data_IF_232409809080
#
_entry.id   IF_232409809080
#
_cell.length_a   1.000
_cell.length_b   1.000
_cell.length_c   1.000
_cell.angle_alpha   90.00
_cell.angle_beta   90.00
_cell.angle_gamma   90.00
#
_symmetry.space_group_name_H-M   'P 1'
#
loop_
_entity.id
_entity.type
_entity.pdbx_description
1 polymer ?
#
# COMPACT_ATOMS: atom_id res chain seq x y z
N UNK A 1 19.12 -18.73 -14.71
CA UNK A 1 17.85 -19.33 -14.87
C UNK A 1 17.34 -19.15 -14.59
N UNK A 2 15.92 -18.91 -15.16
CA UNK A 2 14.70 -18.19 -14.98
C UNK A 2 14.09 -18.85 -13.21
N UNK A 3 13.40 -18.21 -12.53
CA UNK A 3 12.83 -18.67 -11.17
C UNK A 3 11.59 -18.75 -11.70
N UNK A 4 11.44 -20.41 -11.83
CA UNK A 4 10.21 -20.68 -11.75
C UNK A 4 9.46 -20.97 -10.44
N UNK A 5 9.68 -20.97 -9.23
CA UNK A 5 8.83 -20.87 -8.58
C UNK A 5 8.97 -19.66 -7.08
N UNK A 6 7.87 -18.92 -6.58
CA UNK A 6 8.14 -18.04 -5.65
C UNK A 6 8.94 -18.11 -4.62
N UNK A 7 9.23 -19.37 -4.49
CA UNK A 7 10.04 -19.86 -3.34
C UNK A 7 11.42 -19.39 -3.27
N UNK A 8 11.84 -19.88 -5.15
CA UNK A 8 13.25 -19.67 -5.70
C UNK A 8 13.20 -18.07 -5.87
N UNK A 9 12.16 -17.58 -5.64
CA UNK A 9 12.45 -15.64 -6.28
C UNK A 9 12.57 -15.41 -4.51
N UNK A 10 12.02 -15.90 -3.44
CA UNK A 10 12.46 -15.27 -2.24
C UNK A 10 14.19 -15.99 -1.84
N UNK A 11 14.20 -16.81 -1.75
CA UNK A 11 15.32 -17.92 -1.95
C UNK A 11 16.96 -16.96 -2.38
N UNK A 12 16.21 -16.18 -3.60
CA UNK A 12 17.49 -15.71 -4.51
C UNK A 12 17.44 -13.68 -3.91
N UNK A 13 16.26 -13.52 -3.90
CA UNK A 13 16.46 -12.01 -3.30
C UNK A 13 16.24 -11.30 -2.41
N UNK A 14 15.99 -12.38 -1.10
CA UNK A 14 15.33 -12.11 0.02
C UNK A 14 15.84 -13.08 1.34
N UNK A 15 16.01 -13.90 1.04
CA UNK A 15 16.80 -14.88 1.81
C UNK A 15 18.30 -15.38 1.73
N UNK A 16 19.14 -14.14 0.71
CA UNK A 16 20.37 -14.70 0.61
C UNK A 16 21.37 -13.89 1.50
N UNK A 17 22.54 -14.18 1.72
CA UNK A 17 23.44 -13.97 2.92
C UNK A 17 23.78 -12.01 2.53
N UNK A 18 23.07 -11.91 3.77
CA UNK A 18 23.47 -10.09 4.02
C UNK A 18 25.11 -10.11 5.12
N UNK A 19 25.10 -8.65 5.12
CA UNK A 19 26.12 -8.28 5.66
C UNK A 19 25.71 -7.96 7.56
N UNK A 20 26.77 -8.76 7.92
CA UNK A 20 26.11 -8.84 9.82
C UNK A 20 24.91 -7.82 10.54
N UNK A 21 25.07 -6.58 10.01
CA UNK A 21 24.75 -4.94 10.47
C UNK A 21 23.35 -5.01 9.47
N UNK A 22 22.81 -6.05 8.60
CA UNK A 22 21.49 -5.95 8.51
C UNK A 22 20.31 -6.35 9.19
N UNK A 23 19.65 -6.04 9.76
CA UNK A 23 18.76 -6.85 10.72
C UNK A 23 17.47 -7.31 10.62
N UNK A 24 17.29 -6.76 9.38
CA UNK A 24 15.99 -7.00 8.52
C UNK A 24 15.68 -6.94 6.87
N UNK A 25 15.10 -7.26 6.09
CA UNK A 25 14.75 -7.27 4.41
C UNK A 25 13.32 -7.25 4.24
N UNK A 26 12.86 -6.77 3.35
CA UNK A 26 11.73 -6.83 2.93
C UNK A 26 10.92 -6.59 1.75
N UNK A 27 10.13 -6.48 0.90
CA UNK A 27 9.91 -6.24 -0.26
C UNK A 27 8.32 -5.55 0.20
N UNK A 28 7.99 -4.80 -0.90
CA UNK A 28 6.74 -4.32 -1.00
C UNK A 28 5.90 -4.79 -1.97
N UNK A 29 4.65 -5.22 -1.95
CA UNK A 29 3.54 -5.80 -2.96
C UNK A 29 2.00 -4.76 -2.08
N UNK A 30 1.56 -4.90 -3.26
CA UNK A 30 -0.22 -4.33 -3.99
C UNK A 30 -0.84 -5.75 -3.55
N UNK A 31 -1.82 -5.43 -2.34
CA UNK A 31 -2.62 -6.55 -2.91
C UNK A 31 -3.59 -6.73 -3.60
N UNK A 32 -3.68 -5.87 -4.44
CA UNK A 32 -5.20 -5.89 -5.66
C UNK A 32 -3.97 -6.23 -6.88
N UNK A 33 -2.73 -5.83 -7.04
CA UNK A 33 -2.06 -5.74 -8.26
C UNK A 33 -1.12 -6.72 -8.34
N UNK A 34 -0.12 -7.32 -7.17
CA UNK A 34 0.68 -8.69 -7.18
C UNK A 34 0.36 -9.65 -7.24
N UNK A 35 -0.44 -10.87 -7.93
CA UNK A 35 -1.13 -12.17 -7.89
C UNK A 35 -0.16 -12.94 -7.88
N UNK A 36 0.88 -12.81 -9.22
CA UNK A 36 1.76 -14.08 -9.43
C UNK A 36 3.50 -14.21 -9.80
N UNK A 37 4.04 -14.36 -9.39
CA UNK A 37 5.49 -14.28 -9.41
C UNK A 37 6.24 -15.50 -10.04
N UNK A 38 6.75 -15.21 -11.14
CA UNK A 38 7.05 -16.82 -12.00
C UNK A 38 5.54 -17.83 -12.18
N UNK A 39 4.43 -17.24 -12.84
CA UNK A 39 3.48 -17.89 -12.77
C UNK A 39 2.35 -18.33 -11.29
N UNK A 40 3.21 -18.53 -10.30
CA UNK A 40 2.57 -19.00 -9.21
C UNK A 40 1.82 -18.23 -8.26
N UNK A 41 0.80 -18.23 -7.02
CA UNK A 41 0.13 -17.33 -6.38
C UNK A 41 1.16 -17.13 -5.50
N UNK A 42 1.59 -15.04 -5.11
CA UNK A 42 2.58 -15.01 -4.83
C UNK A 42 2.03 -14.91 -2.90
N UNK A 43 1.03 -14.86 -2.84
CA UNK A 43 0.11 -14.55 -1.43
C UNK A 43 -0.11 -15.96 -1.09
N UNK A 44 0.25 -17.35 -1.50
CA UNK A 44 0.06 -18.56 -1.20
C UNK A 44 1.56 -18.72 -0.70
N UNK A 45 2.17 -18.47 -1.51
CA UNK A 45 3.34 -18.66 -1.26
C UNK A 45 4.11 -18.23 -0.20
N UNK A 46 4.02 -16.99 0.04
CA UNK A 46 4.06 -16.06 1.21
C UNK A 46 3.37 -16.76 2.48
N UNK A 47 2.12 -17.01 2.23
CA UNK A 47 1.64 -17.88 3.42
C UNK A 47 2.27 -18.73 4.36
N UNK A 48 2.89 -19.45 3.85
CA UNK A 48 3.56 -20.81 4.00
C UNK A 48 4.92 -20.32 4.49
N UNK A 49 5.26 -18.78 4.86
CA UNK A 49 6.52 -18.65 5.81
C UNK A 49 6.11 -17.96 7.14
N UNK A 50 6.47 -19.44 7.75
CA UNK A 50 5.88 -19.19 9.30
C UNK A 50 6.87 -17.58 9.87
N UNK A 51 7.42 -17.61 9.95
CA UNK A 51 8.17 -16.41 10.92
C UNK A 51 7.97 -14.86 9.78
N UNK A 52 7.02 -14.99 8.83
CA UNK A 52 6.81 -13.80 7.84
C UNK A 52 6.03 -12.62 8.92
N UNK A 53 7.07 -11.60 9.05
CA UNK A 53 6.42 -10.01 9.96
C UNK A 53 5.84 -9.52 8.77
N UNK A 54 4.22 -9.27 9.09
CA UNK A 54 3.81 -8.29 7.54
C UNK A 54 3.45 -6.91 8.11
N UNK A 55 4.06 -5.82 7.08
CA UNK A 55 3.10 -4.49 7.80
C UNK A 55 2.39 -4.29 6.70
N UNK A 56 1.14 -3.85 7.69
CA UNK A 56 0.09 -3.76 6.65
C UNK A 56 -0.59 -2.27 6.57
N UNK A 57 -0.46 -1.55 5.17
CA UNK A 57 0.15 -0.05 5.18
C UNK A 57 -1.40 0.07 4.81
N UNK A 58 -2.60 0.82 5.35
CA UNK A 58 -3.60 0.83 4.42
C UNK A 58 -4.39 2.11 4.56
N UNK A 59 -4.61 2.58 3.57
CA UNK A 59 -5.37 4.10 3.59
C UNK A 59 -6.93 4.18 3.51
N UNK A 60 -7.12 4.77 4.70
CA UNK A 60 -8.89 5.13 5.40
C UNK A 60 -9.42 5.69 4.24
N UNK A 61 -8.92 6.70 3.60
CA UNK A 61 -9.78 7.25 2.10
C UNK A 61 -9.34 6.96 1.14
N UNK A 62 -10.54 5.84 0.72
CA UNK A 62 -10.70 5.29 -0.37
C UNK A 62 -10.53 6.03 -1.73
N UNK A 63 -11.43 7.32 -1.47
CA UNK A 63 -11.63 7.89 -2.73
C UNK A 63 -10.07 8.40 -3.53
N UNK A 64 -9.07 8.87 -2.14
CA UNK A 64 -7.80 9.17 -2.57
C UNK A 64 -7.36 8.07 -3.31
N UNK A 65 -7.16 6.94 -2.47
CA UNK A 65 -6.77 5.63 -2.94
C UNK A 65 -7.23 5.69 -4.09
N UNK A 66 -8.26 5.72 -4.96
CA UNK A 66 -8.59 5.01 -6.03
C UNK A 66 -7.82 5.81 -7.15
N UNK A 67 -8.29 7.54 -6.97
CA UNK A 67 -7.72 8.32 -7.73
C UNK A 67 -6.13 8.48 -7.60
N UNK A 68 -5.60 8.00 -6.44
CA UNK A 68 -3.85 8.08 -6.58
C UNK A 68 -3.61 6.44 -7.71
N UNK A 69 -4.22 5.47 -7.46
CA UNK A 69 -4.41 4.36 -8.84
C UNK A 69 -4.72 4.79 -9.87
N UNK A 70 -5.72 5.46 -10.58
CA UNK A 70 -6.10 5.62 -11.96
C UNK A 70 -4.80 6.47 -12.07
N UNK A 71 -4.68 7.29 -11.82
CA UNK A 71 -3.04 8.18 -12.04
C UNK A 71 -2.05 7.54 -12.21
N UNK A 72 -2.00 6.55 -11.37
CA UNK A 72 -0.59 5.79 -11.61
C UNK A 72 -0.67 4.32 -12.44
N UNK A 73 -1.93 4.26 -13.04
CA UNK A 73 -2.19 3.78 -14.38
C UNK A 73 -2.31 4.70 -15.58
N UNK A 74 -2.66 5.36 -15.56
CA UNK A 74 -2.52 6.53 -16.78
C UNK A 74 -0.60 6.91 -16.93
N UNK A 75 -0.02 7.09 -15.55
CA UNK A 75 1.36 7.24 -16.02
C UNK A 75 2.88 6.60 -16.21
N UNK A 76 2.41 5.48 -15.23
CA UNK A 76 2.84 3.89 -15.00
C UNK A 76 3.97 4.38 -14.00
N UNK A 77 3.97 5.43 -13.29
CA UNK A 77 4.62 5.74 -11.82
C UNK A 77 4.22 5.70 -10.48
N UNK A 78 4.81 4.41 -10.02
CA UNK A 78 3.96 4.58 -8.82
C UNK A 78 4.46 5.15 -7.55
N UNK A 79 6.23 5.38 -7.47
CA UNK A 79 6.62 6.02 -6.79
C UNK A 79 7.46 7.25 -7.46
N UNK A 80 7.82 8.44 -6.73
CA UNK A 80 8.73 9.91 -6.88
C UNK A 80 9.51 9.42 -6.05
N UNK A 81 10.53 10.13 -5.96
CA UNK A 81 11.92 10.53 -5.19
C UNK A 81 11.12 11.68 -4.07
N UNK A 82 12.03 11.88 -2.92
CA UNK A 82 11.44 12.71 -1.80
C UNK A 82 11.21 14.21 -2.80
N UNK A 83 12.88 14.63 -3.53
CA UNK A 83 13.02 15.80 -4.31
C UNK A 83 12.85 15.86 -5.73
N UNK A 84 11.76 15.07 -5.99
CA UNK A 84 11.44 15.12 -7.56
C UNK A 84 10.35 16.34 -7.92
N UNK A 85 11.17 17.11 -8.62
CA UNK A 85 10.67 18.69 -8.90
C UNK A 85 9.91 18.43 -10.16
N UNK A 86 9.72 17.58 -11.18
CA UNK A 86 9.04 17.61 -12.38
C UNK A 86 7.68 17.95 -12.03
N UNK A 87 7.44 18.82 -12.96
CA UNK A 87 6.03 18.86 -13.05
C UNK A 87 4.99 18.30 -13.73
N UNK A 88 4.44 17.99 -12.85
CA UNK A 88 3.18 17.05 -13.56
C UNK A 88 2.00 17.48 -13.93
N UNK A 89 1.65 17.30 -15.55
CA UNK A 89 0.34 17.38 -15.71
C UNK A 89 -0.53 17.65 -14.77
N UNK A 90 -1.51 18.58 -14.74
CA UNK A 90 -2.54 18.59 -13.94
C UNK A 90 -3.80 17.62 -14.30
N UNK A 91 -4.00 16.48 -13.56
CA UNK A 91 -5.47 15.60 -14.42
C UNK A 91 -6.21 15.77 -13.71
N UNK A 92 -7.27 16.26 -14.20
CA UNK A 92 -8.74 16.46 -13.96
C UNK A 92 -9.65 15.38 -13.74
N UNK A 93 -9.64 14.65 -13.03
CA UNK A 93 -10.84 13.12 -12.65
C UNK A 93 -11.82 13.12 -12.40
N UNK A 94 -13.22 12.69 -13.00
CA UNK A 94 -14.58 12.83 -12.49
C UNK A 94 -14.47 10.81 -12.56
N UNK A 95 -14.93 10.58 -11.09
CA UNK A 95 -14.81 9.26 -10.76
C UNK A 95 -16.66 8.94 -10.08
N UNK A 96 -17.51 7.78 -11.30
CA UNK A 96 -18.87 7.83 -11.20
C UNK A 96 -18.60 7.45 -10.07
N UNK A 97 -19.90 7.83 -9.09
CA UNK A 97 -20.39 7.00 -8.31
C UNK A 97 -19.94 5.38 -7.79
N UNK A 98 -20.80 4.57 -9.06
CA UNK A 98 -21.02 3.18 -8.55
C UNK A 98 -19.48 2.37 -8.98
N UNK A 99 -18.50 3.24 -9.93
CA UNK A 99 -17.29 2.88 -9.57
C UNK A 99 -16.40 3.41 -8.19
N UNK A 100 -16.55 3.82 -7.82
CA UNK A 100 -16.00 4.17 -6.11
C UNK A 100 -16.78 3.33 -5.24
N UNK A 101 -17.89 3.19 -5.20
CA UNK A 101 -18.81 2.02 -4.37
C UNK A 101 -18.03 0.78 -4.71
N UNK A 102 -18.13 0.02 -5.45
CA UNK A 102 -17.66 -1.49 -6.26
C UNK A 102 -15.91 -1.06 -5.90
N UNK A 103 -15.40 -0.10 -5.93
CA UNK A 103 -13.95 -0.25 -5.48
C UNK A 103 -14.13 -0.17 -4.25
N UNK A 104 -14.54 0.37 -2.97
CA UNK A 104 -14.56 0.17 -1.75
C UNK A 104 -15.33 -0.72 -1.39
N UNK A 105 -16.07 -1.87 -1.80
CA UNK A 105 -16.32 -2.71 -1.30
C UNK A 105 -15.60 -3.71 -1.91
N UNK A 106 -14.84 -4.14 -3.19
CA UNK A 106 -13.41 -5.01 -3.27
C UNK A 106 -12.59 -4.88 -2.79
N UNK A 107 -11.87 -4.09 -1.85
CA UNK A 107 -10.93 -3.28 -1.34
C UNK A 107 -11.22 -3.84 0.37
N UNK A 108 -12.13 -3.71 1.00
CA UNK A 108 -12.69 -3.95 2.00
C UNK A 108 -12.95 -6.10 2.52
N UNK A 109 -13.28 -6.33 0.86
CA UNK A 109 -13.14 -7.61 0.48
C UNK A 109 -12.09 -8.25 1.06
N UNK A 110 -10.96 -7.59 -0.26
CA UNK A 110 -9.49 -7.80 -0.52
C UNK A 110 -8.82 -7.71 0.87
N UNK A 111 -9.15 -7.10 1.68
CA UNK A 111 -8.69 -6.76 3.10
C UNK A 111 -9.00 -7.87 3.97
N UNK A 112 -9.98 -8.04 4.40
CA UNK A 112 -10.46 -9.07 5.05
C UNK A 112 -9.78 -10.62 4.49
N UNK A 113 -9.86 -10.70 3.14
CA UNK A 113 -9.20 -12.17 3.12
C UNK A 113 -7.94 -11.94 3.09
N UNK A 114 -7.16 -11.55 3.18
CA UNK A 114 -5.83 -10.93 3.54
C UNK A 114 -5.63 -11.06 4.70
N UNK A 115 -6.41 -10.67 5.67
CA UNK A 115 -6.03 -11.02 7.39
C UNK A 115 -6.76 -12.29 7.58
N UNK A 116 -7.62 -13.07 6.70
CA UNK A 116 -7.99 -14.23 7.20
C UNK A 116 -7.14 -15.38 6.47
N UNK A 117 -6.38 -14.98 5.45
CA UNK A 117 -5.20 -15.74 4.78
C UNK A 117 -3.79 -16.12 5.85
N UNK A 118 -3.46 -14.51 6.62
CA UNK A 118 -2.29 -14.57 7.19
C UNK A 118 -2.83 -14.32 8.36
N UNK A 119 -3.91 -15.18 9.07
CA UNK A 119 -3.89 -14.77 10.64
C UNK A 119 -3.58 -15.47 11.58
N UNK A 120 -2.12 -16.27 10.99
CA UNK A 120 -1.42 -17.14 11.68
C UNK A 120 0.26 -16.45 11.87
N UNK A 121 -0.19 -15.36 11.53
CA UNK A 121 1.37 -14.14 11.56
C UNK A 121 1.19 -13.27 11.67
N UNK A 122 1.93 -12.36 12.57
CA UNK A 122 2.45 -11.00 13.41
C UNK A 122 2.27 -10.12 11.61
N UNK A 123 0.97 -9.55 12.17
CA UNK A 123 0.50 -8.20 11.38
C UNK A 123 0.25 -7.04 12.02
N UNK A 124 1.58 -5.87 11.81
CA UNK A 124 1.51 -4.61 12.27
C UNK A 124 0.29 -3.70 11.20
N UNK A 125 -0.93 -3.60 11.54
CA UNK A 125 -1.39 -2.69 10.97
C UNK A 125 -1.32 -1.05 11.29
N UNK A 126 -0.96 -0.24 9.49
CA UNK A 126 -0.79 1.09 9.86
C UNK A 126 -1.37 1.66 8.88
N UNK A 127 -2.36 3.30 9.27
CA UNK A 127 -2.81 3.60 8.27
C UNK A 127 -1.83 4.70 7.77
N UNK A 128 -1.93 4.62 6.44
CA UNK A 128 -1.12 6.33 6.00
C UNK A 128 -1.62 7.36 6.24
N UNK A 129 -2.87 7.97 7.01
CA UNK A 129 -3.09 8.86 8.14
C UNK A 129 -2.22 9.18 9.08
N UNK A 130 -2.26 8.29 9.96
CA UNK A 130 -1.24 7.66 10.98
C UNK A 130 0.14 7.77 10.89
N UNK A 131 0.76 7.02 9.40
CA UNK A 131 1.89 7.39 9.22
C UNK A 131 2.63 8.97 8.86
N UNK A 132 1.55 9.31 7.90
CA UNK A 132 1.87 11.29 7.75
C UNK A 132 1.96 11.88 8.87
N UNK A 133 0.72 11.62 9.90
CA UNK A 133 0.43 12.83 11.00
C UNK A 133 1.37 12.68 11.73
N UNK A 134 2.14 11.20 12.56
CA UNK A 134 2.97 11.02 13.52
C UNK A 134 3.62 9.98 13.37
N UNK A 135 4.94 10.43 12.00
CA UNK A 135 5.75 9.92 11.80
C UNK A 135 6.90 8.85 12.50
N UNK A 136 7.17 9.77 13.44
CA UNK A 136 8.29 9.55 14.30
C UNK A 136 7.27 8.20 15.63
N UNK A 137 6.36 8.37 16.03
CA UNK A 137 5.76 7.32 16.54
C UNK A 137 5.63 6.16 15.61
N UNK A 138 4.92 6.25 14.46
CA UNK A 138 4.59 4.86 13.51
C UNK A 138 5.86 4.23 13.30
N UNK A 139 7.14 4.96 13.11
CA UNK A 139 8.66 4.62 13.13
C UNK A 139 9.25 3.65 13.87
N UNK A 140 8.71 4.00 15.39
CA UNK A 140 9.41 3.41 16.49
C UNK A 140 8.43 1.99 17.07
N UNK A 141 7.10 2.51 16.97
CA UNK A 141 6.03 0.80 16.06
C UNK A 141 6.99 0.02 15.58
N UNK A 142 6.76 0.45 14.30
CA UNK A 142 7.43 -0.48 13.29
C UNK A 142 9.03 -0.98 13.21
N UNK A 143 9.64 0.20 14.09
CA UNK A 143 10.89 -0.68 14.58
C UNK A 143 10.78 -1.77 15.83
N UNK A 144 10.09 -1.74 16.69
CA UNK A 144 9.53 -2.67 17.93
C UNK A 144 9.13 -3.88 17.18
N UNK A 145 8.05 -3.54 16.05
CA UNK A 145 7.60 -4.79 15.47
C UNK A 145 8.48 -5.85 15.10
N UNK A 146 9.35 -4.99 14.24
CA UNK A 146 10.47 -5.56 13.62
C UNK A 146 11.59 -6.50 14.39
N UNK A 147 11.81 -6.13 15.94
CA UNK A 147 12.81 -6.32 16.87
C UNK A 147 13.95 -5.47 16.04
N UNK A 148 14.51 -4.90 15.69
CA UNK A 148 15.62 -4.09 15.55
C UNK A 148 16.08 -3.01 16.03
N UNK A 149 17.18 -2.75 15.84
CA UNK A 149 17.71 -1.53 16.52
C UNK A 149 17.09 -0.59 16.69
N UNK A 150 16.87 1.02 17.64
CA UNK A 150 16.05 1.84 17.03
C UNK A 150 16.89 2.64 16.09
N UNK A 151 16.41 3.22 15.18
CA UNK A 151 17.11 4.21 13.77
C UNK A 151 16.14 5.11 13.75
N UNK A 152 17.00 6.50 12.93
CA UNK A 152 15.84 7.29 12.07
C UNK A 152 15.65 7.01 10.73
N UNK A 153 14.31 6.78 10.93
CA UNK A 153 13.97 6.19 9.66
C UNK A 153 13.82 7.38 8.82
N UNK A 154 14.42 7.06 7.19
CA UNK A 154 13.90 8.47 6.34
C UNK A 154 13.40 8.03 5.15
N UNK A 155 12.10 8.38 4.39
CA UNK A 155 11.88 8.32 3.97
C UNK A 155 11.94 8.78 2.32
N UNK A 156 12.99 7.70 1.20
CA UNK A 156 13.54 7.77 -0.24
C UNK A 156 12.06 8.50 -1.13
N UNK A 157 10.99 7.71 -0.39
CA UNK A 157 10.14 8.66 -1.57
C UNK A 157 9.17 9.33 -0.99
N UNK A 158 8.82 10.15 -1.83
CA UNK A 158 7.96 11.60 -2.18
C UNK A 158 6.40 11.23 -2.45
N UNK A 159 5.23 11.96 -1.53
CA UNK A 159 3.71 11.92 -2.50
C UNK A 159 4.20 12.27 -3.73
N UNK A 160 3.15 11.65 -4.50
CA UNK A 160 3.28 11.98 -6.52
C UNK A 160 1.87 13.77 -6.20
N UNK A 161 1.07 13.57 -5.45
CA UNK A 161 0.18 14.48 -5.57
C UNK A 161 -0.06 15.60 -4.52
N UNK A 162 0.69 16.71 -4.38
CA UNK A 162 0.32 17.62 -3.20
C UNK A 162 -1.27 18.57 -2.61
N UNK A 163 -1.39 18.26 -4.12
CA UNK A 163 -2.97 18.98 -4.45
C UNK A 163 -4.35 18.26 -3.13
N UNK A 164 -4.81 18.63 -2.43
CA UNK A 164 -5.68 18.19 -2.19
C UNK A 164 -6.92 17.21 -3.30
N UNK A 165 -7.44 16.01 -3.03
CA UNK A 165 -8.17 15.37 -3.83
C UNK A 165 -9.51 16.18 -4.76
N UNK A 166 -9.93 17.48 -3.89
CA UNK A 166 -10.67 18.30 -4.24
C UNK A 166 -10.39 19.27 -5.36
N UNK A 167 -9.17 18.84 -5.52
CA UNK A 167 -8.77 19.73 -6.45
C UNK A 167 -8.30 18.96 -7.79
N UNK A 168 -8.83 17.48 -7.55
CA UNK A 168 -8.34 16.54 -8.77
C UNK A 168 -9.72 16.08 -8.96
N UNK A 169 -10.77 15.82 -8.43
CA UNK A 169 -11.97 15.70 -8.32
C UNK A 169 -12.64 16.06 -8.59
N UNK A 170 -13.24 15.97 -9.77
CA UNK A 170 -13.91 17.53 -10.32
C UNK A 170 -15.68 17.26 -9.60
N UNK A 171 -15.78 15.93 -9.65
CA UNK A 171 -17.28 15.67 -8.45
C UNK A 171 -17.58 15.22 -7.59
N UNK A 172 -16.77 15.93 -6.37
CA UNK A 172 -16.05 15.27 -5.34
C UNK A 172 -17.64 15.52 -4.27
N UNK A 173 -17.75 17.20 -4.06
CA UNK A 173 -19.32 17.90 -3.72
C UNK A 173 -20.38 16.72 -4.05
N UNK A 174 -20.55 15.96 -5.10
CA UNK A 174 -21.58 15.37 -5.72
C UNK A 174 -21.45 14.03 -4.91
N UNK A 175 -19.97 13.13 -4.66
CA UNK A 175 -20.03 12.20 -4.05
C UNK A 175 -20.63 12.41 -2.86
N UNK A 176 -19.52 13.67 -1.64
CA UNK A 176 -19.87 13.38 -0.61
C UNK A 176 -21.91 13.93 -0.34
N UNK A 177 -22.56 14.12 -1.06
CA UNK A 177 -23.82 14.56 -0.68
C UNK A 177 -24.25 12.91 -0.91
N UNK A 178 -24.09 12.32 -2.02
CA UNK A 178 -24.64 10.96 -2.49
C UNK A 178 -24.40 10.03 -1.56
N UNK A 179 -22.99 9.97 -0.88
CA UNK A 179 -22.49 8.95 0.05
C UNK A 179 -22.79 9.18 1.29
N UNK A 180 -23.36 10.59 2.04
CA UNK A 180 -23.58 11.07 3.58
C UNK A 180 -24.59 9.98 3.61
N UNK A 181 -24.56 9.95 5.13
CA UNK A 181 -25.47 8.83 5.69
C UNK A 181 -25.41 7.12 5.72
N UNK A 182 -24.66 7.15 4.38
CA UNK A 182 -24.46 5.83 3.98
C UNK A 182 -22.84 4.99 4.77
N UNK A 183 -23.15 3.80 4.26
CA UNK A 183 -22.17 2.95 5.05
C UNK A 183 -20.48 2.87 4.40
N UNK A 184 -20.42 4.07 3.31
CA UNK A 184 -19.54 4.44 2.59
C UNK A 184 -18.96 5.71 3.00
N UNK A 185 -19.33 6.43 3.75
CA UNK A 185 -19.28 8.38 4.49
C UNK A 185 -17.75 8.15 4.49
N UNK A 186 -17.14 7.49 5.46
CA UNK A 186 -15.72 7.41 6.14
C UNK A 186 -14.80 7.28 5.44
N UNK A 187 -15.07 6.79 4.22
CA UNK A 187 -14.36 6.13 3.36
C UNK A 187 -13.96 7.56 2.04
N UNK A 188 -14.66 8.67 2.40
CA UNK A 188 -14.24 9.82 1.33
C UNK A 188 -13.76 10.90 2.06
#
# INVERSE_FOLDING_TARGET
MQDTTAAGVLERHLFRPYFEYVEAVGFVLFRDLDTHWAGQNVWGALADVRDLKIILLDRRNRLERLVSLKKSLCDHVWYVGREDKRLRPHVELSVPLHELVVFIDRDLVNRAQFCDQFHGHDILPITYEELLATPEVVHARLLKFLGVSAAMLQSGTGKKEKAPVSAVVNNIDQLKSELSGTKYESYI
#
